data_IF_675834979700
#
_entry.id   IF_675834979700
#
_cell.length_a   1.000
_cell.length_b   1.000
_cell.length_c   1.000
_cell.angle_alpha   90.00
_cell.angle_beta   90.00
_cell.angle_gamma   90.00
#
_symmetry.space_group_name_H-M   'P 1'
#
loop_
_entity.id
_entity.type
_entity.pdbx_description
1 polymer ?
#
# COMPACT_ATOMS: atom_id res chain seq x y z
N UNK A 1 -46.94 -38.04 31.81
CA UNK A 1 -45.80 -37.51 31.49
C UNK A 1 -46.16 -36.53 32.94
N UNK A 2 -45.21 -36.63 33.72
CA UNK A 2 -45.33 -35.56 34.63
C UNK A 2 -44.87 -34.05 34.96
N UNK A 3 -46.16 -33.04 34.89
CA UNK A 3 -45.85 -31.64 35.02
C UNK A 3 -44.30 -31.06 35.20
N UNK A 4 -43.51 -31.97 36.29
CA UNK A 4 -42.56 -31.63 36.25
C UNK A 4 -41.45 -31.60 35.44
N UNK A 5 -41.80 -32.77 34.45
CA UNK A 5 -40.67 -33.15 32.95
C UNK A 5 -40.54 -32.57 32.39
N UNK A 6 -42.24 -31.35 32.16
CA UNK A 6 -42.45 -30.08 31.14
C UNK A 6 -41.66 -29.34 31.37
N UNK A 7 -41.96 -28.82 32.78
CA UNK A 7 -40.70 -27.67 33.35
C UNK A 7 -39.64 -27.62 33.37
N UNK A 8 -39.28 -28.63 33.88
CA UNK A 8 -37.35 -29.10 33.42
C UNK A 8 -37.03 -29.01 31.77
N UNK A 9 -37.91 -29.65 30.79
CA UNK A 9 -37.31 -29.74 29.15
C UNK A 9 -37.72 -27.72 28.66
N UNK A 10 -38.56 -27.38 29.11
CA UNK A 10 -38.56 -26.34 28.85
C UNK A 10 -37.66 -24.76 29.70
N UNK A 11 -37.44 -24.98 30.36
CA UNK A 11 -36.26 -24.41 31.36
C UNK A 11 -34.89 -24.60 30.67
N UNK A 12 -34.54 -25.83 30.16
CA UNK A 12 -33.60 -26.26 29.69
C UNK A 12 -33.03 -25.93 28.20
N UNK A 13 -34.51 -25.69 27.46
CA UNK A 13 -34.59 -24.99 25.93
C UNK A 13 -34.47 -23.41 26.19
N UNK A 14 -34.80 -23.13 27.39
CA UNK A 14 -34.85 -21.53 27.60
C UNK A 14 -33.42 -20.78 27.52
N UNK A 15 -32.49 -21.92 28.54
CA UNK A 15 -31.30 -21.95 28.64
C UNK A 15 -30.28 -21.73 27.68
N UNK A 16 -30.70 -22.82 26.48
CA UNK A 16 -30.36 -23.12 25.47
C UNK A 16 -29.88 -21.82 24.23
N UNK A 17 -30.87 -21.26 24.34
CA UNK A 17 -31.47 -19.68 23.40
C UNK A 17 -31.09 -18.94 23.95
N UNK A 18 -30.87 -18.42 25.39
CA UNK A 18 -29.90 -17.79 25.66
C UNK A 18 -28.14 -17.63 25.50
N UNK A 19 -27.74 -19.05 25.52
CA UNK A 19 -26.12 -19.42 25.14
C UNK A 19 -26.15 -19.17 23.84
N UNK A 20 -26.68 -18.66 22.71
CA UNK A 20 -26.70 -18.44 21.41
C UNK A 20 -26.04 -17.09 21.51
N UNK A 21 -25.18 -16.50 21.95
CA UNK A 21 -24.61 -15.01 21.73
C UNK A 21 -23.90 -15.30 20.62
N UNK A 22 -23.63 -14.81 19.56
CA UNK A 22 -21.93 -15.03 18.76
C UNK A 22 -21.47 -13.45 18.91
N UNK A 23 -20.17 -13.79 19.74
CA UNK A 23 -19.65 -12.80 19.62
C UNK A 23 -18.58 -12.54 18.52
N UNK A 24 -18.86 -11.44 17.98
CA UNK A 24 -18.01 -10.28 16.75
C UNK A 24 -16.89 -9.65 17.57
N UNK A 25 -15.65 -9.76 17.38
CA UNK A 25 -14.57 -9.27 17.89
C UNK A 25 -14.63 -7.36 17.36
N UNK A 26 -14.83 -6.53 18.65
CA UNK A 26 -14.69 -5.13 17.81
C UNK A 26 -13.43 -4.82 16.52
N UNK A 27 -12.13 -5.56 16.82
CA UNK A 27 -11.48 -5.22 15.65
C UNK A 27 -12.17 -5.59 14.01
N UNK A 28 -12.73 -6.88 13.91
CA UNK A 28 -13.12 -7.16 12.54
C UNK A 28 -14.47 -6.40 12.33
N UNK A 29 -15.05 -5.73 13.23
CA UNK A 29 -16.04 -4.72 12.94
C UNK A 29 -15.54 -3.01 12.51
N UNK A 30 -14.25 -3.09 13.01
CA UNK A 30 -13.55 -1.38 12.33
C UNK A 30 -12.11 -1.79 11.12
N UNK A 31 -12.16 -2.88 11.19
CA UNK A 31 -10.81 -3.36 10.54
C UNK A 31 -11.14 -4.41 9.41
N UNK A 32 -11.24 -4.33 7.63
CA UNK A 32 -10.63 -5.29 6.52
C UNK A 32 -9.69 -5.68 6.65
N UNK A 33 -9.50 -7.16 6.34
CA UNK A 33 -7.91 -7.03 5.84
C UNK A 33 -8.08 -7.50 4.46
N UNK A 34 -6.77 -6.56 3.89
CA UNK A 34 -6.90 -6.86 2.47
C UNK A 34 -5.61 -7.65 2.44
N UNK A 35 -5.97 -8.93 1.33
CA UNK A 35 -5.44 -10.19 1.06
C UNK A 35 -4.23 -10.31 -0.49
N UNK A 36 -3.51 -11.30 -0.79
CA UNK A 36 -2.94 -11.12 -1.73
C UNK A 36 -1.92 -10.06 -2.39
N UNK A 37 -1.52 -9.22 -1.33
CA UNK A 37 -1.09 -7.93 -1.36
C UNK A 37 0.88 -8.52 -1.38
N UNK A 38 1.89 -7.81 -2.09
CA UNK A 38 2.83 -7.95 -2.57
C UNK A 38 3.75 -6.19 -2.36
N UNK A 39 4.32 -6.75 -1.10
CA UNK A 39 4.98 -5.68 -0.61
C UNK A 39 6.18 -4.97 -1.73
N UNK A 40 7.09 -3.96 -1.59
CA UNK A 40 8.51 -3.66 -2.08
C UNK A 40 8.88 -3.93 -0.90
N UNK A 41 10.32 -4.27 -0.80
CA UNK A 41 11.28 -4.57 0.36
C UNK A 41 12.44 -3.82 0.52
N UNK A 42 13.11 -3.71 1.67
CA UNK A 42 14.11 -3.26 1.49
C UNK A 42 15.25 -3.57 1.13
N UNK A 43 16.61 -3.74 0.34
CA UNK A 43 17.80 -4.27 0.06
C UNK A 43 18.95 -3.00 0.50
N UNK A 44 19.89 -3.82 0.99
CA UNK A 44 20.90 -2.96 1.03
C UNK A 44 22.30 -3.14 0.06
N UNK A 45 23.08 -2.12 0.00
CA UNK A 45 24.47 -2.23 -0.55
C UNK A 45 25.58 -1.98 0.72
N UNK A 46 26.89 -1.97 -0.16
CA UNK A 46 27.93 -1.47 0.68
C UNK A 46 27.85 -0.42 1.17
N UNK A 47 27.45 1.23 0.62
CA UNK A 47 27.13 2.09 0.86
C UNK A 47 25.98 3.29 0.90
N UNK A 48 24.69 2.29 0.89
CA UNK A 48 23.41 2.94 0.47
C UNK A 48 22.55 1.85 1.04
N UNK A 49 20.86 2.22 1.39
CA UNK A 49 19.85 1.17 1.13
C UNK A 49 18.66 1.70 -0.06
N UNK A 50 18.28 0.51 -0.23
CA UNK A 50 17.23 0.84 -1.55
C UNK A 50 16.01 0.36 -1.40
N UNK A 51 14.66 0.51 -1.93
CA UNK A 51 13.49 0.15 -2.06
C UNK A 51 12.57 0.59 -0.46
N UNK A 52 11.97 -0.43 -0.06
CA UNK A 52 10.69 0.36 0.53
C UNK A 52 10.79 0.14 2.29
N UNK A 53 10.23 0.46 3.39
CA UNK A 53 9.99 0.06 4.20
C UNK A 53 8.69 0.64 5.14
N UNK A 54 7.63 -0.08 5.85
CA UNK A 54 6.57 0.81 6.89
C UNK A 54 7.89 1.53 7.95
N UNK A 55 6.50 2.47 8.90
CA UNK A 55 7.13 2.51 10.06
C UNK A 55 6.79 1.36 11.11
N UNK A 56 7.16 0.89 12.24
CA UNK A 56 7.61 0.10 13.24
C UNK A 56 6.37 -1.01 13.03
N UNK A 57 5.29 -0.03 13.39
CA UNK A 57 4.22 -0.47 13.90
C UNK A 57 2.83 -0.75 12.51
N UNK A 58 3.67 0.26 11.10
CA UNK A 58 2.56 0.34 10.41
C UNK A 58 2.35 1.74 9.55
N UNK A 59 2.44 1.67 8.56
CA UNK A 59 2.43 2.87 7.91
C UNK A 59 0.94 3.28 7.84
N UNK A 60 0.45 4.15 8.56
CA UNK A 60 -1.17 4.80 8.20
C UNK A 60 -1.60 5.98 7.23
N UNK A 61 -2.74 6.07 6.69
CA UNK A 61 -3.16 7.46 6.04
C UNK A 61 -4.18 6.91 5.11
N UNK A 62 -4.84 8.20 4.59
CA UNK A 62 -6.06 8.78 4.36
C UNK A 62 -5.79 8.09 2.96
N UNK A 63 -7.04 7.24 2.47
CA UNK A 63 -7.08 6.81 1.09
C UNK A 63 -7.06 7.98 0.15
N UNK A 64 -6.84 7.93 -1.42
CA UNK A 64 -6.75 8.62 -2.28
C UNK A 64 -7.04 8.08 -3.28
N UNK A 65 -7.75 7.86 -4.58
CA UNK A 65 -8.05 6.65 -5.22
C UNK A 65 -7.47 7.78 -6.27
N UNK A 66 -6.35 7.82 -7.20
CA UNK A 66 -6.21 8.13 -7.97
C UNK A 66 -5.83 7.40 -9.40
N UNK A 67 -7.01 7.44 -9.94
CA UNK A 67 -7.37 6.82 -11.60
C UNK A 67 -5.49 7.93 -12.67
N UNK A 68 -5.59 9.05 -12.14
CA UNK A 68 -4.73 9.80 -13.61
C UNK A 68 -3.75 10.55 -12.44
N UNK A 69 -2.80 10.93 -13.59
CA UNK A 69 -1.63 11.69 -12.91
C UNK A 69 -2.45 12.88 -12.54
N UNK A 70 -3.37 13.48 -13.02
CA UNK A 70 -3.72 15.09 -12.34
C UNK A 70 -4.40 15.17 -11.02
N UNK A 71 -5.29 13.70 -11.18
CA UNK A 71 -5.77 13.89 -9.72
C UNK A 71 -4.71 13.42 -9.02
N UNK A 72 -3.89 12.74 -9.05
CA UNK A 72 -2.86 12.90 -7.98
C UNK A 72 -1.83 14.03 -7.84
N UNK A 73 -1.72 14.72 -8.31
CA UNK A 73 -1.32 16.13 -8.41
C UNK A 73 -2.24 17.12 -7.88
N UNK A 74 -3.25 16.88 -7.64
CA UNK A 74 -4.31 17.98 -6.93
C UNK A 74 -4.26 17.17 -5.54
N UNK A 75 -4.11 16.09 -5.01
CA UNK A 75 -4.22 15.61 -3.64
C UNK A 75 -2.63 16.15 -3.18
N UNK A 76 -1.76 16.27 -3.83
CA UNK A 76 -0.59 16.54 -3.44
C UNK A 76 -0.59 18.10 -3.10
N UNK A 77 -0.97 18.47 -3.69
CA UNK A 77 -1.10 19.80 -3.14
C UNK A 77 -2.47 20.87 -2.71
N UNK A 78 -3.60 20.25 -2.79
CA UNK A 78 -4.59 20.79 -2.16
C UNK A 78 -5.02 19.67 -0.88
N UNK A 79 -4.31 18.56 -0.99
CA UNK A 79 -4.84 17.71 0.26
C UNK A 79 -5.23 18.55 1.69
N UNK A 80 -6.02 18.17 2.38
CA UNK A 80 -6.41 18.90 3.91
C UNK A 80 -6.20 18.25 4.81
N UNK A 81 -6.14 17.04 4.27
CA UNK A 81 -6.14 15.38 5.26
C UNK A 81 -4.88 14.34 4.92
N UNK A 82 -3.39 15.19 5.24
CA UNK A 82 -2.41 14.32 5.28
C UNK A 82 -2.89 13.24 7.03
N UNK A 83 -1.48 12.32 6.85
CA UNK A 83 -1.11 11.84 5.48
C UNK A 83 -1.71 10.98 4.66
N UNK A 84 -1.76 11.03 3.48
CA UNK A 84 -2.13 10.20 2.45
C UNK A 84 -1.94 8.68 1.84
N UNK A 85 -2.10 7.75 1.34
CA UNK A 85 -1.97 6.55 0.61
C UNK A 85 -2.86 6.35 -0.55
N UNK A 86 -2.15 7.26 -1.53
CA UNK A 86 -2.02 6.95 -2.73
C UNK A 86 -2.63 5.54 -3.26
N UNK A 87 -3.32 4.92 -4.48
CA UNK A 87 -3.74 4.09 -4.80
C UNK A 87 -3.97 4.23 -6.00
N UNK A 88 -3.86 3.59 -7.08
CA UNK A 88 -2.88 3.85 -8.53
C UNK A 88 -3.11 2.68 -9.29
N UNK A 89 -3.39 2.71 -10.38
CA UNK A 89 -3.59 2.04 -11.13
C UNK A 89 -1.52 1.88 -11.94
N UNK A 90 -1.11 1.02 -12.30
CA UNK A 90 0.34 0.49 -12.53
C UNK A 90 0.80 1.83 -13.96
N UNK A 91 -0.21 1.57 -14.68
CA UNK A 91 -0.02 2.50 -15.89
C UNK A 91 0.49 4.00 -15.52
N UNK A 92 0.34 4.68 -14.29
CA UNK A 92 0.42 6.25 -13.97
C UNK A 92 1.44 6.01 -13.04
N UNK A 93 2.15 4.52 -12.77
CA UNK A 93 3.30 4.26 -11.74
C UNK A 93 4.79 4.84 -12.98
N UNK A 94 5.53 6.07 -12.33
CA UNK A 94 6.22 6.48 -13.21
C UNK A 94 8.21 6.63 -11.84
N UNK A 95 8.95 6.93 -12.68
CA UNK A 95 10.23 7.18 -11.62
C UNK A 95 9.48 8.64 -10.98
N UNK A 96 9.43 9.20 -12.25
CA UNK A 96 8.69 10.88 -11.93
C UNK A 96 7.64 10.76 -10.41
N UNK A 97 7.00 10.40 -11.25
CA UNK A 97 5.87 10.14 -10.17
C UNK A 97 5.86 9.65 -8.36
N UNK A 98 6.62 8.95 -8.43
CA UNK A 98 7.43 8.57 -7.22
C UNK A 98 8.54 9.78 -6.66
N UNK A 99 8.97 10.06 -7.09
CA UNK A 99 9.66 11.26 -6.88
C UNK A 99 8.58 12.42 -5.84
N UNK A 100 7.86 12.68 -7.31
CA UNK A 100 6.47 13.67 -7.04
C UNK A 100 6.14 13.38 -5.05
N UNK A 101 5.30 11.86 -5.09
CA UNK A 101 5.43 11.09 -4.21
C UNK A 101 6.27 11.96 -2.92
N UNK A 102 7.46 11.41 -3.16
CA UNK A 102 8.53 11.45 -2.36
C UNK A 102 8.66 12.60 -1.52
N UNK A 103 8.84 13.62 -2.47
CA UNK A 103 9.35 15.53 -2.21
C UNK A 103 7.69 15.73 -2.08
N UNK A 104 6.74 15.38 -2.19
CA UNK A 104 5.45 15.99 -1.36
C UNK A 104 5.37 16.12 0.50
N UNK A 105 6.08 15.32 1.15
CA UNK A 105 5.70 15.26 2.10
C UNK A 105 5.01 14.76 3.08
N UNK A 106 4.00 14.03 2.38
CA UNK A 106 2.51 14.24 2.85
C UNK A 106 2.19 12.54 2.63
N UNK A 107 2.80 11.64 1.76
CA UNK A 107 1.95 10.71 1.76
C UNK A 107 3.09 9.38 2.20
N UNK A 108 2.32 8.93 3.36
CA UNK A 108 3.07 7.89 3.96
C UNK A 108 3.11 6.61 3.76
N UNK A 109 2.46 6.01 2.42
CA UNK A 109 2.44 5.02 1.49
C UNK A 109 1.32 4.71 0.15
N UNK A 110 1.93 3.72 -0.40
CA UNK A 110 1.40 3.58 -1.69
C UNK A 110 1.09 2.11 -2.42
N UNK A 111 -0.24 2.25 -2.81
CA UNK A 111 -0.86 1.22 -3.15
C UNK A 111 -0.94 1.08 -4.67
N UNK A 112 -0.54 0.24 -5.90
CA UNK A 112 -0.37 -0.09 -7.14
C UNK A 112 -1.21 -1.47 -7.33
N UNK A 113 -2.22 -0.79 -8.18
CA UNK A 113 -2.83 -2.00 -8.69
C UNK A 113 -2.37 -2.67 -10.24
N UNK A 114 -2.86 -3.62 -10.55
CA UNK A 114 -3.08 -4.19 -12.10
C UNK A 114 -4.51 -3.79 -12.53
N UNK A 115 -4.16 -3.02 -13.84
CA UNK A 115 -5.24 -2.89 -14.79
C UNK A 115 -5.44 -3.48 -16.47
N UNK A 116 -6.12 -3.30 -16.92
CA UNK A 116 -6.67 -4.52 -18.41
C UNK A 116 -5.99 -3.58 -19.49
N UNK A 117 -5.08 -2.14 -19.06
CA UNK A 117 -4.51 -1.34 -19.73
C UNK A 117 -2.78 -1.69 -20.33
N UNK A 118 -2.59 -1.46 -21.19
CA UNK A 118 -1.44 -1.60 -22.26
C UNK A 118 -0.50 -0.59 -21.54
N UNK A 119 0.80 -1.11 -21.17
CA UNK A 119 1.83 -0.63 -21.11
C UNK A 119 2.97 -0.47 -22.75
N UNK A 120 3.06 0.56 -22.73
CA UNK A 120 4.32 0.78 -23.72
C UNK A 120 5.73 0.18 -23.63
N UNK A 121 5.61 0.31 -22.28
CA UNK A 121 6.82 0.53 -21.72
C UNK A 121 7.17 0.16 -20.23
N UNK A 122 8.13 -0.81 -19.41
CA UNK A 122 7.91 -0.29 -18.07
C UNK A 122 9.25 -0.88 -17.47
N UNK A 123 10.29 -0.63 -17.14
CA UNK A 123 11.48 -1.16 -16.64
C UNK A 123 11.94 -0.09 -15.12
N UNK A 124 12.41 -1.05 -14.17
CA UNK A 124 12.67 -0.46 -12.64
C UNK A 124 13.95 -0.42 -12.77
N UNK A 125 14.64 -1.26 -13.68
CA UNK A 125 16.39 -1.48 -13.75
C UNK A 125 17.09 -0.17 -14.21
N UNK A 126 18.21 0.13 -14.09
CA UNK A 126 19.06 0.98 -14.58
C UNK A 126 19.06 1.12 -16.31
N UNK A 127 19.52 2.24 -16.81
CA UNK A 127 19.55 2.09 -18.61
C UNK A 127 21.37 1.00 -18.79
N UNK A 128 21.92 0.82 -17.79
CA UNK A 128 23.24 0.06 -18.24
C UNK A 128 23.15 -1.22 -16.81
N UNK A 129 22.22 -2.26 -17.03
CA UNK A 129 22.63 -3.22 -16.00
C UNK A 129 23.61 -2.81 -15.07
N UNK A 130 24.19 -3.27 -14.21
CA UNK A 130 25.23 -3.98 -13.29
C UNK A 130 26.74 -2.62 -13.52
N UNK A 131 26.26 -1.43 -13.78
CA UNK A 131 27.23 -0.36 -14.45
C UNK A 131 28.62 -0.57 -13.78
N UNK A 132 28.40 -0.96 -12.45
CA UNK A 132 29.90 -1.25 -11.97
C UNK A 132 30.80 -2.13 -11.58
N UNK A 133 30.28 -3.21 -12.11
CA UNK A 133 30.38 -4.73 -12.64
C UNK A 133 30.63 -5.19 -14.28
N UNK A 134 30.23 -4.19 -14.65
CA UNK A 134 30.31 -4.20 -16.28
C UNK A 134 31.79 -3.93 -16.61
N UNK A 135 32.06 -4.55 -17.76
CA UNK A 135 33.51 -4.34 -18.77
C UNK A 135 33.46 -3.29 -19.27
N UNK A 136 34.58 -1.96 -19.32
CA UNK A 136 34.36 -0.97 -19.64
C UNK A 136 33.93 -0.70 -21.18
N UNK A 137 32.76 -0.03 -21.34
CA UNK A 137 32.39 0.23 -23.07
C UNK A 137 31.43 -0.92 -23.18
N UNK A 138 31.04 -1.70 -22.45
CA UNK A 138 30.13 -2.32 -23.09
C UNK A 138 28.46 -1.60 -22.78
N UNK A 139 28.40 -0.90 -21.97
CA UNK A 139 27.03 -0.04 -22.63
C UNK A 139 27.65 1.22 -22.55
N UNK A 140 27.12 1.84 -23.22
CA UNK A 140 27.30 3.52 -23.89
C UNK A 140 26.17 4.19 -23.87
N UNK A 141 26.07 5.58 -23.78
CA UNK A 141 24.71 6.14 -24.25
C UNK A 141 24.43 5.95 -25.94
N UNK A 142 25.35 5.68 -27.02
CA UNK A 142 24.90 4.91 -28.26
C UNK A 142 24.43 3.73 -28.06
N UNK A 143 24.43 2.93 -27.45
CA UNK A 143 23.88 1.82 -27.28
C UNK A 143 23.64 1.33 -25.89
N UNK A 144 22.73 1.81 -25.30
CA UNK A 144 21.96 1.20 -24.10
C UNK A 144 21.17 -0.29 -23.92
N UNK A 145 21.76 -1.10 -23.12
CA UNK A 145 21.16 -2.29 -23.48
C UNK A 145 19.42 -2.27 -23.05
N UNK A 146 18.90 -1.09 -22.06
CA UNK A 146 17.67 -1.02 -21.66
C UNK A 146 16.88 0.23 -21.92
N UNK A 147 16.66 1.04 -22.79
CA UNK A 147 16.89 2.37 -23.47
C UNK A 147 15.73 3.21 -22.34
N UNK A 148 14.70 2.77 -21.88
CA UNK A 148 13.84 2.70 -20.97
C UNK A 148 14.14 2.66 -19.40
N UNK A 149 15.20 2.22 -19.06
CA UNK A 149 15.34 1.99 -17.80
C UNK A 149 15.35 3.31 -16.54
N UNK A 150 14.70 3.10 -15.44
CA UNK A 150 14.14 4.18 -15.19
C UNK A 150 15.11 4.05 -13.16
N UNK A 151 16.03 3.29 -13.24
CA UNK A 151 16.49 2.84 -11.92
C UNK A 151 15.71 2.82 -10.57
N UNK A 152 14.15 2.83 -10.71
CA UNK A 152 13.32 3.06 -10.03
C UNK A 152 13.45 1.84 -8.48
N UNK A 153 14.08 0.63 -9.19
CA UNK A 153 14.30 -0.56 -7.84
C UNK A 153 15.44 0.40 -7.02
N UNK A 154 16.56 1.24 -7.83
CA UNK A 154 17.63 1.52 -7.04
C UNK A 154 17.43 2.47 -5.88
N UNK A 155 16.14 3.21 -5.76
CA UNK A 155 15.67 4.43 -5.47
C UNK A 155 15.49 3.90 -3.50
N UNK A 156 16.31 4.57 -2.71
CA UNK A 156 15.64 4.83 -1.39
C UNK A 156 14.21 5.50 -1.10
N UNK A 157 12.89 4.69 -1.00
CA UNK A 157 11.62 4.88 -1.06
C UNK A 157 11.14 5.15 0.49
N UNK A 158 10.83 6.07 1.29
CA UNK A 158 10.51 6.53 2.45
C UNK A 158 9.40 6.19 3.18
N UNK A 159 8.33 5.42 2.16
CA UNK A 159 7.17 4.95 2.78
C UNK A 159 6.88 3.25 2.05
N UNK A 160 6.01 2.35 2.55
CA UNK A 160 6.12 1.22 2.10
C UNK A 160 5.08 1.20 0.69
N UNK A 161 5.48 0.65 -0.26
CA UNK A 161 4.70 0.87 -1.46
C UNK A 161 4.07 -1.16 -1.40
N UNK A 162 2.76 -1.79 -1.81
CA UNK A 162 1.97 -2.60 -2.18
C UNK A 162 1.76 -2.30 -3.37
N UNK A 163 1.61 -3.63 -3.70
CA UNK A 163 0.99 -4.28 -5.45
C UNK A 163 0.10 -4.96 -5.29
N UNK A 164 -1.28 -4.67 -5.96
CA UNK A 164 -2.50 -6.04 -5.73
C UNK A 164 -2.57 -6.25 -7.25
N UNK A 165 -3.05 -7.42 -6.83
CA UNK A 165 -3.33 -8.03 -8.48
C UNK A 165 -4.93 -8.38 -8.70
N UNK A 166 -5.55 -8.89 -7.43
CA UNK A 166 -6.41 -9.21 -7.42
C UNK A 166 -7.77 -8.18 -7.26
N UNK A 167 -9.11 -7.98 -8.25
CA UNK A 167 -9.39 -6.95 -8.57
C UNK A 167 -10.68 -6.37 -7.52
N UNK A 168 -11.00 -7.60 -6.89
CA UNK A 168 -12.00 -7.88 -5.52
C UNK A 168 -11.57 -6.94 -4.43
N UNK A 169 -9.93 -7.11 -4.35
CA UNK A 169 -9.20 -6.40 -3.15
C UNK A 169 -8.98 -4.49 -3.66
N UNK A 170 -8.78 -4.37 -4.68
CA UNK A 170 -8.81 -2.77 -5.02
C UNK A 170 -10.31 -2.79 -5.43
N UNK A 171 -11.17 -3.31 -5.37
CA UNK A 171 -12.81 -2.56 -5.65
C UNK A 171 -13.19 -2.47 -4.03
N UNK A 172 -12.60 -3.12 -3.09
CA UNK A 172 -13.14 -2.23 -0.95
C UNK A 172 -12.82 -1.64 -1.25
N UNK A 173 -10.69 -1.40 -1.56
CA UNK A 173 -10.32 -0.05 -1.08
C UNK A 173 -11.22 1.27 -2.09
N UNK A 174 -11.69 0.99 -3.24
CA UNK A 174 -12.34 1.98 -4.28
C UNK A 174 -13.62 2.40 -3.43
N UNK A 175 -14.27 1.53 -3.30
CA UNK A 175 -15.96 1.69 -2.45
C UNK A 175 -15.64 2.25 -1.30
N UNK A 176 -14.66 2.18 -0.21
CA UNK A 176 -14.46 2.51 1.22
C UNK A 176 -13.84 3.98 0.77
N UNK A 177 -12.88 4.08 -0.50
CA UNK A 177 -12.91 5.24 -0.89
C UNK A 177 -13.87 6.35 -1.06
N UNK A 178 -14.59 5.50 -2.46
CA UNK A 178 -16.05 7.13 -2.79
C UNK A 178 -16.82 6.73 -1.81
N UNK A 179 -16.71 6.04 -0.91
CA UNK A 179 -17.88 6.36 0.03
C UNK A 179 -17.78 7.48 1.33
N UNK A 180 -16.38 7.39 1.71
CA UNK A 180 -15.61 7.98 3.17
C UNK A 180 -15.12 8.98 2.40
N UNK A 181 -14.32 9.40 1.47
CA UNK A 181 -13.24 10.16 1.20
C UNK A 181 -13.73 10.99 -0.33
N UNK A 182 -14.14 10.86 -1.39
CA UNK A 182 -14.43 10.95 -2.50
C UNK A 182 -15.60 12.25 -2.26
N UNK A 183 -15.61 13.34 -1.59
CA UNK A 183 -16.53 14.23 -1.44
C UNK A 183 -15.81 15.50 -0.46
N UNK A 184 -15.83 16.62 -0.80
CA UNK A 184 -15.85 18.27 0.24
C UNK A 184 -14.25 17.41 0.84
N UNK A 185 -12.95 17.87 -0.53
CA UNK A 185 -11.95 17.77 -0.19
C UNK A 185 -11.58 18.65 0.75
N UNK A 186 -12.15 19.96 0.59
CA UNK A 186 -11.48 21.23 1.66
C UNK A 186 -12.13 21.12 3.01
N UNK A 187 -12.96 20.28 3.29
CA UNK A 187 -13.45 19.69 4.62
C UNK A 187 -12.91 18.56 4.99
N UNK A 188 -12.26 18.05 4.43
CA UNK A 188 -12.05 16.27 4.63
C UNK A 188 -11.64 15.90 5.95
N UNK A 189 -11.26 16.95 6.53
CA UNK A 189 -10.29 16.90 8.10
C UNK A 189 -11.61 16.53 8.99
N UNK A 190 -12.87 17.25 8.76
CA UNK A 190 -13.49 17.47 9.78
C UNK A 190 -14.52 16.15 9.57
N UNK A 191 -14.10 15.49 9.30
CA UNK A 191 -14.93 13.63 9.25
C UNK A 191 -14.41 12.69 9.03
N UNK A 192 -15.40 11.73 9.38
CA UNK A 192 -14.72 10.10 9.67
C UNK A 192 -14.32 9.70 8.08
N UNK A 193 -12.91 9.92 7.71
CA UNK A 193 -12.37 9.05 6.39
C UNK A 193 -12.17 7.34 6.50
N UNK A 194 -11.88 6.99 5.69
CA UNK A 194 -11.07 5.71 5.05
C UNK A 194 -10.01 5.50 5.33
N UNK A 195 -9.54 5.09 5.70
CA UNK A 195 -7.74 4.62 5.77
C UNK A 195 -7.12 3.51 5.36
N UNK A 196 -5.94 3.51 5.15
CA UNK A 196 -5.17 2.40 4.59
C UNK A 196 -3.99 2.02 6.01
N UNK A 197 -3.70 0.90 6.25
CA UNK A 197 -2.44 0.64 6.84
C UNK A 197 -1.46 -0.20 6.25
N UNK A 198 -0.69 -0.10 6.01
CA UNK A 198 0.30 -0.58 5.25
C UNK A 198 1.70 -1.37 6.41
N UNK A 199 1.74 -2.82 6.83
CA UNK A 199 2.68 -2.82 7.44
C UNK A 199 3.84 -4.51 6.74
N UNK A 200 4.67 -3.21 6.54
CA UNK A 200 6.63 -3.71 5.93
C UNK A 200 7.57 -3.46 6.52
N UNK A 201 7.33 -2.82 8.13
CA UNK A 201 8.93 -2.99 8.74
C UNK A 201 9.87 -3.42 8.38
N UNK A 202 11.18 -2.89 7.99
CA UNK A 202 12.35 -3.54 8.12
C UNK A 202 13.34 -3.46 8.56
N UNK A 203 13.67 -4.35 9.68
CA UNK A 203 15.08 -4.40 10.41
C UNK A 203 16.25 -3.84 10.15
N UNK A 204 16.84 -4.04 8.61
CA UNK A 204 18.12 -3.64 7.93
C UNK A 204 17.57 -1.85 7.97
N UNK A 205 19.26 -1.63 7.95
CA UNK A 205 18.95 0.26 7.82
C UNK A 205 20.21 0.57 7.20
N UNK A 206 20.04 1.64 6.58
CA UNK A 206 21.86 3.08 6.67
C UNK A 206 22.30 1.45 5.39
N UNK A 207 23.19 0.83 5.85
CA UNK A 207 24.13 0.02 4.42
C UNK A 207 24.63 -1.32 5.19
N UNK A 208 24.88 -2.40 4.25
CA UNK A 208 25.46 -3.61 4.39
C UNK A 208 26.49 -3.96 5.84
N UNK A 209 27.45 -3.05 5.60
CA UNK A 209 28.40 -3.17 6.60
C UNK A 209 27.31 -2.60 8.40
N UNK A 210 26.84 -1.61 8.63
CA UNK A 210 26.38 -1.48 9.55
C UNK A 210 24.85 -2.50 9.76
N UNK A 211 24.20 -3.22 8.82
CA UNK A 211 23.71 -4.20 9.35
C UNK A 211 24.08 -5.22 9.75
N UNK A 212 25.66 -5.39 9.65
CA UNK A 212 26.03 -6.84 9.81
C UNK A 212 26.70 -6.66 11.32
N UNK A 213 26.67 -5.54 11.85
CA UNK A 213 27.74 -5.46 12.89
C UNK A 213 26.88 -5.49 14.38
#
# INVERSE_FOLDING_TARGET
MNKTTKCTLNACFILCILSIGYGERTKDKMYERITGARGCYRRLNATHQIGCSSERDGSTGVIFYAETTEKLDFILHNGTAPPYIPVMPVKILTADVIRKLIDSGIVSGLVVHANNDTLDYFTHDYQCPNPLSSLDGTCKRESLWNPHGTALLFTDIPFPIFYLEEEEEVWKIRDCFKKFNDFDYDAQADRPLCSLELKSFMYATTDTPTCKR
#
